data_IF_405744713060
#
_entry.id   IF_405744713060
#
_cell.length_a   1.000
_cell.length_b   1.000
_cell.length_c   1.000
_cell.angle_alpha   90.00
_cell.angle_beta   90.00
_cell.angle_gamma   90.00
#
_symmetry.space_group_name_H-M   'P 1'
#
loop_
_entity.id
_entity.type
_entity.pdbx_description
1 polymer ?
#
# COMPACT_ATOMS: atom_id res chain seq x y z
N UNK A 1 18.48 9.63 18.61
CA UNK A 1 17.14 9.55 17.30
C UNK A 1 16.46 10.74 17.34
N UNK A 2 16.53 11.63 16.05
CA UNK A 2 15.99 12.91 15.93
C UNK A 2 14.64 12.65 16.22
N UNK A 3 13.64 13.85 16.55
CA UNK A 3 11.80 13.65 16.76
C UNK A 3 11.51 13.31 15.21
N UNK A 4 12.28 14.23 14.34
CA UNK A 4 11.88 14.03 12.79
C UNK A 4 12.22 12.83 12.49
N UNK A 5 13.23 11.70 12.40
CA UNK A 5 13.55 10.14 12.04
C UNK A 5 12.30 9.62 12.53
N UNK A 6 11.45 9.95 13.78
CA UNK A 6 10.27 8.92 14.65
C UNK A 6 9.54 9.09 13.74
N UNK A 7 9.02 10.59 13.06
CA UNK A 7 7.76 10.87 12.35
C UNK A 7 7.72 10.69 10.99
N UNK A 8 9.25 10.34 10.31
CA UNK A 8 9.49 9.73 9.11
C UNK A 8 8.50 8.55 8.95
N UNK A 9 9.36 8.11 9.93
CA UNK A 9 9.33 6.48 10.13
C UNK A 9 7.63 5.94 10.54
N UNK A 10 6.55 6.41 11.16
CA UNK A 10 5.47 6.45 11.24
C UNK A 10 4.64 6.52 10.13
N UNK A 11 4.93 7.87 9.30
CA UNK A 11 4.15 7.99 8.17
C UNK A 11 4.35 6.98 6.95
N UNK A 12 5.34 6.46 6.71
CA UNK A 12 5.92 5.64 6.18
C UNK A 12 5.14 3.69 6.12
N UNK A 13 5.12 3.43 7.43
CA UNK A 13 4.69 2.29 8.06
C UNK A 13 3.18 2.32 7.73
N UNK A 14 2.67 3.71 7.75
CA UNK A 14 1.30 3.70 7.69
C UNK A 14 0.62 3.70 6.47
N UNK A 15 1.83 4.41 5.40
CA UNK A 15 1.17 3.67 4.10
C UNK A 15 1.15 2.51 3.15
N UNK A 16 2.87 1.82 4.14
CA UNK A 16 2.82 0.35 3.58
C UNK A 16 1.70 -0.74 4.16
N UNK A 17 1.16 -0.19 5.36
CA UNK A 17 -0.17 -0.84 6.20
C UNK A 17 -1.38 -0.64 5.69
N UNK A 18 -1.15 0.60 4.74
CA UNK A 18 -2.59 0.66 4.22
C UNK A 18 -2.85 -0.04 2.52
N UNK A 19 -1.33 -0.01 2.08
CA UNK A 19 -1.27 -0.82 0.74
C UNK A 19 -1.38 -2.75 1.09
N UNK A 20 -0.45 -2.78 2.20
CA UNK A 20 -0.78 -4.46 2.49
C UNK A 20 -2.40 -4.67 3.00
N UNK A 21 -2.92 -4.23 3.34
CA UNK A 21 -4.30 -3.99 3.65
C UNK A 21 -5.29 -3.89 2.32
N UNK A 22 -5.11 -3.34 1.37
CA UNK A 22 -5.34 -3.32 -0.24
C UNK A 22 -5.67 -4.98 -0.65
N UNK A 23 -3.67 -5.10 -0.31
CA UNK A 23 -3.47 -6.52 -1.01
C UNK A 23 -4.18 -7.46 -0.15
N UNK A 24 -4.51 -7.80 0.94
CA UNK A 24 -5.18 -8.50 1.95
C UNK A 24 -6.72 -8.56 1.27
N UNK A 25 -7.62 -7.21 1.64
CA UNK A 25 -9.40 -7.20 0.52
C UNK A 25 -8.86 -7.71 -0.74
N UNK A 26 -8.20 -7.70 -1.53
CA UNK A 26 -8.20 -8.32 -2.85
C UNK A 26 -8.19 -9.96 -2.66
N UNK A 27 -7.51 -10.28 -1.50
CA UNK A 27 -6.96 -11.83 -1.31
C UNK A 27 -8.55 -12.70 -0.71
N UNK A 28 -8.67 -11.26 -0.16
CA UNK A 28 -10.68 -12.12 0.49
C UNK A 28 -11.78 -12.03 -0.68
N UNK A 29 -11.11 -11.20 -1.63
CA UNK A 29 -12.52 -10.82 -2.68
C UNK A 29 -12.46 -11.87 -3.55
N UNK A 30 -11.17 -12.10 -4.02
CA UNK A 30 -10.97 -13.36 -5.29
C UNK A 30 -11.21 -14.52 -4.54
N UNK A 31 -10.82 -14.79 -3.18
CA UNK A 31 -10.90 -16.55 -2.88
C UNK A 31 -12.23 -16.55 -2.30
N UNK A 32 -13.28 -15.25 -1.78
CA UNK A 32 -14.78 -15.17 -1.86
C UNK A 32 -15.44 -15.41 -3.36
N UNK A 33 -14.89 -14.93 -4.33
CA UNK A 33 -15.41 -14.73 -5.67
C UNK A 33 -15.19 -16.57 -6.07
N UNK A 34 -14.51 -17.05 -5.82
CA UNK A 34 -13.67 -18.03 -5.97
C UNK A 34 -14.78 -19.18 -5.68
N UNK A 35 -14.85 -19.48 -3.69
CA UNK A 35 -16.09 -20.24 -3.54
C UNK A 35 -17.49 -20.12 -4.17
N UNK A 36 -18.03 -18.75 -3.77
CA UNK A 36 -19.21 -18.81 -4.16
C UNK A 36 -19.63 -19.09 -6.01
N UNK A 37 -18.27 -18.60 -6.95
CA UNK A 37 -18.63 -19.29 -8.68
C UNK A 37 -18.30 -20.68 -8.38
N UNK A 38 -18.06 -21.36 -7.74
CA UNK A 38 -17.65 -22.86 -7.42
C UNK A 38 -18.47 -23.89 -8.28
N UNK A 39 -20.00 -23.58 -7.70
CA UNK A 39 -21.16 -24.75 -8.09
C UNK A 39 -21.34 -24.06 -9.17
N UNK A 40 -20.99 -22.93 -9.92
CA UNK A 40 -21.50 -22.21 -11.28
C UNK A 40 -20.65 -22.90 -12.31
N UNK A 41 -19.43 -22.96 -11.80
CA UNK A 41 -18.46 -24.21 -12.78
C UNK A 41 -19.10 -24.93 -13.15
N UNK A 42 -19.27 -25.66 -14.05
CA UNK A 42 -20.04 -27.44 -14.60
C UNK A 42 -18.79 -27.71 -15.03
N UNK A 43 -17.68 -27.44 -15.89
CA UNK A 43 -16.68 -28.44 -16.05
C UNK A 43 -15.94 -28.32 -15.32
N UNK A 44 -14.64 -29.21 -14.97
CA UNK A 44 -13.19 -29.75 -15.00
C UNK A 44 -12.76 -27.93 -15.12
N UNK A 45 -12.54 -27.68 -16.76
CA UNK A 45 -11.76 -26.66 -17.50
C UNK A 45 -12.54 -25.33 -16.91
N UNK A 46 -13.75 -25.28 -16.83
CA UNK A 46 -14.31 -23.84 -16.20
C UNK A 46 -13.13 -23.80 -14.97
N UNK A 47 -13.47 -24.40 -13.66
CA UNK A 47 -12.49 -24.54 -12.56
C UNK A 47 -11.26 -24.29 -12.53
N UNK A 48 -10.89 -25.17 -13.66
CA UNK A 48 -9.26 -24.76 -13.65
C UNK A 48 -8.76 -23.19 -13.95
N UNK A 49 -9.35 -22.75 -15.25
CA UNK A 49 -9.53 -21.39 -16.01
C UNK A 49 -9.96 -19.88 -14.28
N UNK A 50 -10.99 -20.47 -13.55
CA UNK A 50 -11.11 -19.80 -12.68
C UNK A 50 -10.45 -19.37 -11.69
N UNK A 51 -9.60 -21.13 -11.34
CA UNK A 51 -8.35 -20.91 -10.15
C UNK A 51 -7.03 -20.18 -10.95
N UNK A 52 -6.63 -20.53 -12.39
CA UNK A 52 -5.65 -19.99 -12.44
C UNK A 52 -5.66 -18.70 -12.84
N UNK A 53 -6.90 -17.77 -13.52
CA UNK A 53 -7.51 -16.59 -13.23
C UNK A 53 -7.10 -15.85 -12.29
N UNK A 54 -7.76 -16.82 -11.27
CA UNK A 54 -7.93 -16.02 -9.97
C UNK A 54 -6.81 -15.68 -9.25
N UNK A 55 -5.45 -16.99 -9.37
CA UNK A 55 -4.26 -16.95 -9.04
C UNK A 55 -3.53 -15.80 -9.67
N UNK A 56 -3.53 -15.54 -10.92
CA UNK A 56 -2.56 -14.74 -12.13
C UNK A 56 -2.80 -13.50 -11.42
N UNK A 57 -4.04 -12.76 -10.91
CA UNK A 57 -4.54 -12.10 -10.64
C UNK A 57 -3.96 -11.45 -9.25
N UNK A 58 -3.94 -12.57 -8.13
CA UNK A 58 -3.43 -12.51 -6.92
C UNK A 58 -2.20 -12.05 -6.98
N UNK A 59 -1.35 -13.00 -7.69
CA UNK A 59 0.28 -12.88 -7.92
C UNK A 59 0.31 -11.41 -8.32
N UNK A 60 0.15 -11.24 -9.51
CA UNK A 60 0.52 -10.15 -10.09
C UNK A 60 0.27 -8.56 -9.22
N UNK A 61 -0.82 -8.66 -8.62
CA UNK A 61 -1.24 -7.89 -8.07
C UNK A 61 -0.16 -7.71 -6.69
N UNK A 62 -0.40 -8.57 -5.76
CA UNK A 62 0.83 -8.04 -5.20
C UNK A 62 1.96 -8.43 -5.47
N UNK A 63 2.52 -8.77 -6.55
CA UNK A 63 3.98 -8.52 -6.78
C UNK A 63 4.12 -7.03 -7.57
N UNK A 64 3.07 -6.34 -8.03
CA UNK A 64 3.05 -4.81 -8.09
C UNK A 64 3.10 -4.00 -6.96
N UNK A 65 2.23 -4.44 -6.15
CA UNK A 65 2.51 -3.48 -4.86
C UNK A 65 3.83 -3.72 -3.80
N UNK A 66 4.02 -4.95 -3.90
CA UNK A 66 5.42 -5.38 -3.34
C UNK A 66 7.05 -4.38 -4.21
N UNK A 67 6.79 -4.24 -5.09
CA UNK A 67 7.42 -3.62 -6.30
C UNK A 67 7.53 -2.37 -6.27
N UNK A 68 6.04 -1.85 -5.96
CA UNK A 68 5.91 -0.46 -5.26
C UNK A 68 6.47 -0.59 -4.07
N UNK A 69 6.26 -1.08 -3.36
CA UNK A 69 7.10 -0.72 -1.82
C UNK A 69 8.58 -1.06 -1.89
N UNK A 70 9.20 -2.13 -2.81
CA UNK A 70 10.52 -1.66 -2.91
C UNK A 70 11.36 -0.58 -2.83
N UNK A 71 10.10 0.20 -4.59
CA UNK A 71 10.99 1.04 -5.14
C UNK A 71 11.01 2.45 -4.58
N UNK A 72 9.81 2.36 -3.48
CA UNK A 72 9.23 3.11 -2.52
C UNK A 72 10.55 3.60 -1.10
N UNK A 73 11.20 2.63 -0.79
CA UNK A 73 12.00 2.39 0.05
C UNK A 73 13.51 3.29 -0.57
N UNK A 74 13.97 3.00 -2.11
CA UNK A 74 15.30 3.31 -2.64
C UNK A 74 15.23 5.02 -2.44
N UNK A 75 13.78 5.31 -2.70
CA UNK A 75 13.57 6.99 -2.58
C UNK A 75 13.23 7.60 -1.27
N UNK A 76 12.08 6.66 -0.55
CA UNK A 76 12.09 7.31 0.91
C UNK A 76 13.17 8.61 1.44
N UNK A 77 14.11 8.45 1.54
CA UNK A 77 15.00 9.43 2.16
C UNK A 77 15.21 10.59 1.61
N UNK A 78 14.72 10.91 0.36
CA UNK A 78 14.96 12.04 -0.05
C UNK A 78 13.22 13.26 -0.58
N UNK A 79 12.18 12.14 -0.22
CA UNK A 79 11.02 12.26 -0.62
C UNK A 79 10.65 13.05 0.97
N UNK A 80 10.91 12.28 2.16
CA UNK A 80 10.30 12.49 3.23
C UNK A 80 11.21 13.43 4.20
N UNK A 81 12.50 13.71 3.63
CA UNK A 81 13.47 14.67 4.22
C UNK A 81 12.96 16.08 3.69
N UNK A 82 12.49 16.09 2.37
CA UNK A 82 11.74 17.26 1.88
C UNK A 82 10.65 17.79 2.60
N UNK A 83 9.84 17.00 2.50
CA UNK A 83 8.73 17.01 3.12
C UNK A 83 8.23 17.40 4.56
N UNK A 84 9.57 17.36 5.55
CA UNK A 84 9.73 17.81 6.95
C UNK A 84 10.02 18.92 6.86
N UNK A 85 10.79 19.48 6.40
CA UNK A 85 11.10 20.68 5.62
C UNK A 85 10.08 21.80 5.92
N UNK A 86 8.94 21.73 4.22
CA UNK A 86 8.18 22.00 4.27
C UNK A 86 7.02 22.07 5.69
N UNK A 87 7.49 21.43 6.48
CA UNK A 87 6.12 21.25 7.30
C UNK A 87 6.62 21.79 8.39
N UNK A 88 8.01 21.73 8.84
CA UNK A 88 8.91 22.57 9.88
C UNK A 88 8.63 24.58 9.31
N UNK A 89 8.69 24.67 8.22
CA UNK A 89 8.52 26.03 7.71
C UNK A 89 7.21 26.59 7.66
N UNK A 90 6.44 26.00 7.20
CA UNK A 90 5.31 26.09 7.73
C UNK A 90 4.19 26.40 9.12
N UNK A 91 4.90 25.46 9.76
CA UNK A 91 4.59 25.61 11.53
C UNK A 91 5.67 26.62 11.58
N UNK A 92 6.52 27.51 11.54
CA UNK A 92 7.13 28.53 11.50
C UNK A 92 6.76 29.46 11.26
N UNK A 93 6.17 29.69 10.00
CA UNK A 93 5.56 30.80 9.72
C UNK A 93 4.15 31.10 10.18
N UNK A 94 3.39 29.70 10.74
CA UNK A 94 1.97 29.62 11.25
C UNK A 94 2.10 30.48 12.94
N UNK A 95 3.37 30.38 13.58
CA UNK A 95 4.10 30.73 14.72
C UNK A 95 4.16 32.04 14.48
N UNK A 96 4.73 32.47 13.46
CA UNK A 96 5.23 33.79 13.30
C UNK A 96 3.99 34.66 12.91
N UNK A 97 3.34 34.75 12.17
CA UNK A 97 1.87 35.11 12.10
C UNK A 97 1.13 35.20 13.50
N UNK A 98 1.36 34.39 14.46
CA UNK A 98 0.48 34.21 15.46
C UNK A 98 1.08 35.14 16.77
N UNK A 99 2.29 36.07 16.61
CA UNK A 99 3.43 36.99 17.35
C UNK A 99 3.31 38.07 16.29
N UNK A 100 2.54 38.41 15.49
CA UNK A 100 2.38 39.63 14.68
C UNK A 100 0.97 40.13 15.27
#
# INVERSE_FOLDING_TARGET
MSDLTKRIKAMHQRDIAVALAFVLGLWFAIIFVAIETWPLAPTPAARTILLISGAVVLLFNSAAIMAMLRHYREDRDFMYGLDIQFLDEAREAKRARRHA
#
